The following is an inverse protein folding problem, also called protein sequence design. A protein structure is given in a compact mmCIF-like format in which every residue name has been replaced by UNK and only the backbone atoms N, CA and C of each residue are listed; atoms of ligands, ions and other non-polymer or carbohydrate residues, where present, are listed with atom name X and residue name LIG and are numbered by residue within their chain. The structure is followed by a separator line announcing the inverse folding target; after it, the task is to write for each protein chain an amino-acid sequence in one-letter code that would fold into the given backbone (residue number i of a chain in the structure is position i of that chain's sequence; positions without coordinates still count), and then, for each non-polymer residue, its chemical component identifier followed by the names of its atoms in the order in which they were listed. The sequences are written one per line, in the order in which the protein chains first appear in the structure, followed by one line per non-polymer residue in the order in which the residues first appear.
data_IF_617004356497
#
_entry.id   IF_617004356497
#
_cell.length_a   1.000
_cell.length_b   1.000
_cell.length_c   1.000
_cell.angle_alpha   90.00
_cell.angle_beta   90.00
_cell.angle_gamma   90.00
#
_symmetry.space_group_name_H-M   'P 1'
#
loop_
_entity.id
_entity.type
_entity.pdbx_description
1 polymer ?
#
# COMPACT_ATOMS: atom_id res chain seq x y z
N UNK A 1 -6.88 -10.12 -5.58
CA UNK A 1 -5.87 -10.92 -4.45
C UNK A 1 -4.99 -9.66 -3.19
N UNK A 2 -4.96 -9.93 -2.18
CA UNK A 2 -4.69 -9.07 -1.30
C UNK A 2 -3.75 -9.16 -0.62
N UNK A 3 -2.86 -8.11 -0.20
CA UNK A 3 -0.83 -8.18 -0.68
C UNK A 3 -1.29 -7.20 0.84
N UNK A 4 -0.20 -7.68 1.93
CA UNK A 4 -0.22 -6.87 2.95
C UNK A 4 1.44 -6.82 2.77
N UNK A 5 1.57 -5.13 2.74
CA UNK A 5 3.11 -4.54 2.70
C UNK A 5 3.30 -4.29 4.09
N UNK A 6 4.56 -4.09 5.05
CA UNK A 6 5.19 -4.10 5.39
C UNK A 6 5.88 -2.38 5.50
N UNK A 7 6.71 -1.63 6.28
CA UNK A 7 7.34 -0.89 5.76
C UNK A 7 6.95 0.38 4.72
N UNK A 8 5.41 0.14 4.72
CA UNK A 8 5.08 1.06 3.30
C UNK A 8 4.92 2.93 2.79
N UNK A 9 5.97 3.20 4.17
CA UNK A 9 5.87 4.88 3.97
C UNK A 9 6.76 5.63 3.15
N UNK A 10 7.86 4.42 3.01
CA UNK A 10 8.95 4.96 2.22
C UNK A 10 9.76 4.19 1.37
N UNK A 11 10.55 3.98 0.09
CA UNK A 11 11.46 3.54 -0.36
C UNK A 11 11.01 2.43 -1.14
N UNK A 12 11.23 1.07 -1.02
CA UNK A 12 10.78 0.20 -1.82
C UNK A 12 9.03 -0.47 -1.57
N UNK A 13 8.89 -0.40 -0.18
CA UNK A 13 7.60 -0.94 0.54
C UNK A 13 6.34 0.47 0.15
N UNK A 14 6.77 1.46 -0.21
CA UNK A 14 5.96 2.31 -1.18
C UNK A 14 6.10 2.29 -2.45
N UNK A 15 7.17 2.31 -3.40
CA UNK A 15 6.86 1.56 -4.61
C UNK A 15 6.16 0.47 -4.65
N UNK A 16 6.20 -0.69 -3.85
CA UNK A 16 5.67 -1.96 -4.11
C UNK A 16 4.61 -1.56 -3.89
N UNK A 17 3.76 -0.85 -2.84
CA UNK A 17 2.39 -0.80 -2.62
C UNK A 17 1.57 -0.03 -3.62
N UNK A 18 2.30 1.01 -4.76
CA UNK A 18 1.95 1.88 -5.92
C UNK A 18 1.61 0.78 -7.20
N UNK A 19 2.60 0.04 -7.18
CA UNK A 19 2.59 -1.13 -8.06
C UNK A 19 1.43 -1.95 -8.20
N UNK A 20 0.88 -2.74 -6.61
CA UNK A 20 -0.12 -3.30 -6.31
C UNK A 20 -1.68 -2.75 -6.67
N UNK A 21 -1.37 -1.84 -6.15
CA UNK A 21 -2.30 -0.78 -6.31
C UNK A 21 -3.48 -0.12 -7.53
N UNK A 22 -2.30 0.07 -8.54
CA UNK A 22 -2.31 0.34 -9.77
C UNK A 22 -2.86 -0.99 -11.02
N UNK A 23 -2.15 -2.08 -10.10
CA UNK A 23 -3.04 -3.17 -10.94
C UNK A 23 -4.19 -3.42 -10.09
N UNK A 24 -4.69 -3.14 -9.69
CA UNK A 24 -6.40 -3.28 -8.95
C UNK A 24 -6.15 -4.53 -7.88
N UNK A 25 -5.47 -4.55 -7.48
CA UNK A 25 -4.89 -5.66 -5.86
C UNK A 25 -5.30 -4.84 -4.43
N UNK A 26 -6.09 -5.81 -3.31
CA UNK A 26 -6.50 -4.83 -2.72
C UNK A 26 -5.11 -4.79 -1.80
N UNK A 27 -4.64 -4.00 -1.22
CA UNK A 27 -3.12 -3.79 -0.44
C UNK A 27 -3.66 -3.32 0.64
N UNK A 28 -3.03 -3.88 1.91
CA UNK A 28 -3.14 -3.24 3.05
C UNK A 28 -1.53 -2.36 3.18
N UNK A 29 -1.37 -1.49 3.41
CA UNK A 29 -0.08 -0.99 3.84
C UNK A 29 0.11 -0.35 5.06
N UNK A 30 1.25 -1.31 5.80
CA UNK A 30 1.33 -0.51 7.43
C UNK A 30 3.00 -0.27 7.04
N UNK A 31 3.30 0.60 8.73
CA UNK A 31 4.11 1.35 8.78
C UNK A 31 3.84 1.92 10.11
N UNK A 32 5.19 2.08 10.54
CA UNK A 32 5.46 2.98 11.98
C UNK A 32 5.94 4.42 12.07
N UNK A 33 5.60 5.36 11.04
CA UNK A 33 5.10 6.21 11.06
C UNK A 33 4.16 6.47 10.02
N UNK A 34 3.45 7.94 10.87
CA UNK A 34 2.10 8.21 9.93
C UNK A 34 2.61 9.27 8.61
N UNK A 35 3.84 8.86 8.28
CA UNK A 35 4.55 10.08 6.69
C UNK A 35 2.82 9.40 5.91
N UNK A 36 3.20 10.13 4.95
CA UNK A 36 2.54 9.83 3.64
C UNK A 36 2.03 8.81 3.46
N UNK A 37 1.73 7.33 3.54
CA UNK A 37 1.23 6.07 3.42
C UNK A 37 0.40 6.44 2.72
N UNK A 38 0.18 6.81 1.41
CA UNK A 38 -0.93 6.89 0.52
C UNK A 38 -2.47 5.90 0.88
N UNK A 39 -3.09 5.95 1.48
CA UNK A 39 -4.15 5.25 2.44
C UNK A 39 -4.74 4.68 0.95
N UNK A 40 -4.46 3.21 1.01
CA UNK A 40 -4.63 2.02 0.85
C UNK A 40 -5.86 1.27 0.54
N UNK A 41 -7.06 1.70 0.92
CA UNK A 41 -8.29 1.23 0.91
C UNK A 41 -9.37 1.80 -0.52
N UNK A 42 -8.77 1.35 -1.33
CA UNK A 42 -9.75 1.69 -2.40
C UNK A 42 -11.03 0.46 -2.46
N UNK A 43 -12.38 0.93 -1.93
CA UNK A 43 -12.93 -0.02 -2.55
C UNK A 43 -13.54 0.04 -3.38
N UNK A 44 -13.36 -1.08 -4.08
CA UNK A 44 -14.20 -1.39 -5.92
C UNK A 44 -15.40 -2.06 -5.61
N UNK A 45 -16.46 -1.58 -5.60
CA UNK A 45 -17.75 -2.60 -5.44
C UNK A 45 -18.04 -3.83 -6.24
#
# INVERSE_FOLDING_TARGET
MIILVTGATAGFGECITRRFVANGHKVIATGRRSGASAGAERRVG
#
